data_IF_356864887619
#
_entry.id   IF_356864887619
#
_cell.length_a   1.000
_cell.length_b   1.000
_cell.length_c   1.000
_cell.angle_alpha   90.00
_cell.angle_beta   90.00
_cell.angle_gamma   90.00
#
_symmetry.space_group_name_H-M   'P 1'
#
loop_
_entity.id
_entity.type
_entity.pdbx_description
1 polymer ?
#
# COMPACT_ATOMS: atom_id res chain seq x y z
N UNK A 1 18.86 3.89 20.80
CA UNK A 1 17.65 3.79 19.99
C UNK A 1 16.90 4.59 21.20
N UNK A 2 16.01 5.73 20.92
CA UNK A 2 15.35 6.41 21.70
C UNK A 2 14.20 6.03 22.76
N UNK A 3 13.31 6.04 23.82
CA UNK A 3 12.60 5.07 24.38
C UNK A 3 11.31 5.12 23.52
N UNK A 4 10.84 5.79 22.47
CA UNK A 4 9.77 5.93 21.77
C UNK A 4 9.98 5.11 20.84
N UNK A 5 11.24 5.09 20.16
CA UNK A 5 11.43 4.13 19.03
C UNK A 5 11.36 2.76 18.82
N UNK A 6 11.52 2.36 20.49
CA UNK A 6 12.14 1.07 21.08
C UNK A 6 10.26 0.86 21.53
N UNK A 7 9.48 1.77 21.81
CA UNK A 7 8.49 1.29 22.23
C UNK A 7 7.61 1.64 21.11
N UNK A 8 7.53 1.90 19.62
CA UNK A 8 6.68 1.95 18.96
C UNK A 8 7.35 0.31 18.15
N UNK A 9 8.30 -0.10 17.93
CA UNK A 9 8.64 -1.54 17.47
C UNK A 9 8.29 -1.76 18.55
N UNK A 10 7.74 -2.44 19.67
CA UNK A 10 7.68 -3.14 20.51
C UNK A 10 5.78 -3.32 20.45
N UNK A 11 5.08 -2.14 20.19
CA UNK A 11 3.84 -2.04 19.30
C UNK A 11 3.51 -2.58 18.24
N UNK A 12 4.38 -2.41 17.52
CA UNK A 12 4.22 -3.10 16.02
C UNK A 12 4.42 -4.94 15.92
N UNK A 13 5.66 -4.75 17.16
CA UNK A 13 5.69 -6.48 17.08
C UNK A 13 4.35 -7.23 18.03
N UNK A 14 3.85 -6.25 19.00
CA UNK A 14 2.69 -6.58 19.67
C UNK A 14 1.22 -6.20 18.72
N UNK A 15 1.53 -6.13 17.37
CA UNK A 15 0.38 -5.54 17.09
C UNK A 15 0.35 -7.28 15.74
N UNK A 16 1.61 -7.92 15.30
CA UNK A 16 2.17 -8.77 14.93
C UNK A 16 1.93 -9.90 15.58
N UNK A 17 2.17 -9.62 17.10
CA UNK A 17 1.79 -11.08 17.19
C UNK A 17 1.46 -10.70 19.60
N UNK A 18 0.36 -10.42 19.69
CA UNK A 18 -0.11 -10.32 21.14
C UNK A 18 -0.04 -10.37 21.86
N UNK A 19 0.90 -11.27 22.09
CA UNK A 19 1.56 -11.62 23.54
C UNK A 19 2.83 -10.43 23.42
N UNK A 20 3.52 -9.90 22.72
CA UNK A 20 4.85 -9.26 22.88
C UNK A 20 4.52 -8.06 23.79
N UNK A 21 5.26 -8.01 25.02
CA UNK A 21 5.08 -7.19 25.67
C UNK A 21 4.88 -5.64 25.08
N UNK A 22 4.85 -4.76 25.56
CA UNK A 22 4.54 -3.35 25.79
C UNK A 22 5.82 -2.77 26.92
N UNK A 23 7.20 -1.82 26.90
CA UNK A 23 8.08 -1.27 27.60
C UNK A 23 7.16 -0.55 28.42
N UNK A 24 8.17 -0.01 29.63
CA UNK A 24 7.64 0.80 30.73
C UNK A 24 7.40 2.29 29.80
N UNK A 25 6.35 2.86 30.49
CA UNK A 25 5.69 4.45 29.84
C UNK A 25 5.99 5.23 30.44
N UNK A 26 6.89 5.01 31.42
CA UNK A 26 8.08 6.30 32.16
C UNK A 26 8.70 7.33 31.52
N UNK A 27 8.42 8.04 31.56
CA UNK A 27 9.47 9.28 30.67
C UNK A 27 9.06 9.25 29.13
N UNK A 28 8.37 8.42 28.73
CA UNK A 28 7.78 8.49 27.45
C UNK A 28 7.32 9.65 26.89
N UNK A 29 7.71 10.57 25.74
CA UNK A 29 7.35 11.46 25.00
C UNK A 29 5.70 11.01 23.90
N UNK A 30 4.59 11.11 24.17
CA UNK A 30 3.88 10.58 23.82
C UNK A 30 3.46 11.49 22.79
N UNK A 31 3.63 12.71 22.00
CA UNK A 31 3.54 12.92 21.07
C UNK A 31 4.32 12.84 19.69
N UNK A 32 6.02 13.19 20.14
CA UNK A 32 6.84 12.36 19.31
C UNK A 32 6.73 10.61 19.00
N UNK A 33 5.92 9.80 19.84
CA UNK A 33 5.82 8.52 19.43
C UNK A 33 4.50 9.11 18.51
N UNK A 34 3.56 9.32 18.48
CA UNK A 34 2.95 9.53 17.50
C UNK A 34 2.90 10.22 16.27
N UNK A 35 4.16 11.34 16.02
CA UNK A 35 5.07 11.35 15.04
C UNK A 35 5.99 10.68 14.64
N UNK A 36 6.18 9.72 15.13
CA UNK A 36 7.38 8.38 14.84
C UNK A 36 6.26 7.19 13.79
N UNK A 37 4.80 6.88 14.73
CA UNK A 37 4.48 6.21 13.96
C UNK A 37 3.61 6.63 12.66
N UNK A 38 3.74 8.19 12.71
CA UNK A 38 3.28 8.99 11.52
C UNK A 38 3.96 8.92 9.92
N UNK A 39 4.80 8.75 10.54
CA UNK A 39 6.04 8.74 9.79
C UNK A 39 6.47 7.46 9.33
N UNK A 40 6.52 6.74 10.21
CA UNK A 40 6.65 5.44 9.93
C UNK A 40 5.19 4.64 9.00
N UNK A 41 4.13 5.42 8.86
CA UNK A 41 2.77 5.51 8.66
C UNK A 41 2.21 3.90 9.48
N UNK A 42 2.28 3.46 10.71
CA UNK A 42 1.89 2.72 11.33
C UNK A 42 1.37 3.23 12.84
N UNK A 43 0.31 3.97 12.29
CA UNK A 43 -0.55 4.47 13.59
C UNK A 43 -1.65 3.38 13.72
N UNK A 44 -1.94 3.02 12.36
CA UNK A 44 -3.19 1.77 12.95
C UNK A 44 -2.58 0.86 13.93
N UNK A 45 -1.52 0.14 13.37
CA UNK A 45 -0.56 -0.96 14.38
C UNK A 45 -0.62 -0.53 15.35
N UNK A 46 0.10 1.08 16.22
CA UNK A 46 0.35 1.42 17.37
C UNK A 46 -1.17 1.51 17.88
N UNK A 47 -2.52 2.19 17.10
CA UNK A 47 -3.88 2.30 17.93
C UNK A 47 -3.62 1.24 18.83
N UNK A 48 -3.60 -0.29 17.26
CA UNK A 48 -4.30 -1.68 18.03
C UNK A 48 -3.85 -2.29 19.00
N UNK A 49 -2.02 -2.12 19.18
CA UNK A 49 -0.99 -2.09 20.34
C UNK A 49 -1.66 -1.76 21.39
N UNK A 50 -1.97 -0.72 21.55
CA UNK A 50 -1.91 0.40 23.25
C UNK A 50 -3.40 0.35 23.45
N UNK A 51 -4.44 -0.08 22.43
CA UNK A 51 -6.06 0.77 23.20
C UNK A 51 -6.61 -0.25 23.85
N UNK A 52 -6.24 -0.89 24.62
CA UNK A 52 -6.40 -2.05 26.14
C UNK A 52 -5.27 -1.61 26.71
N UNK A 53 -4.38 -0.54 26.96
CA UNK A 53 -2.83 -0.67 27.40
C UNK A 53 -2.95 0.76 28.85
N UNK A 54 -2.78 1.25 30.02
CA UNK A 54 -2.93 1.74 30.35
C UNK A 54 -1.68 3.47 29.96
N UNK A 55 -2.60 3.82 29.01
CA UNK A 55 -1.88 5.05 28.08
C UNK A 55 -2.54 6.07 28.64
N UNK A 56 -2.40 7.46 28.40
CA UNK A 56 -3.16 8.89 28.31
C UNK A 56 -4.11 8.89 27.86
N UNK A 57 -5.32 9.13 28.32
CA UNK A 57 -7.14 8.96 27.76
C UNK A 57 -7.15 10.44 26.67
N UNK A 58 -6.43 11.61 26.53
CA UNK A 58 -6.52 12.44 25.87
C UNK A 58 -5.49 11.93 24.36
N UNK A 59 -4.29 11.29 25.09
CA UNK A 59 -3.42 10.93 23.93
C UNK A 59 -4.09 9.86 23.18
N UNK A 60 -4.98 8.77 23.59
CA UNK A 60 -5.79 7.57 22.74
C UNK A 60 -6.74 8.04 21.92
N UNK A 61 -7.40 8.78 22.48
CA UNK A 61 -8.43 9.53 21.76
C UNK A 61 -7.78 10.57 20.66
N UNK A 62 -6.88 11.43 20.68
CA UNK A 62 -6.41 11.52 19.19
C UNK A 62 -5.48 10.51 18.26
N UNK A 63 -5.21 9.37 18.85
CA UNK A 63 -4.95 8.34 18.05
C UNK A 63 -5.78 7.28 17.09
N UNK A 64 -6.88 7.34 18.10
CA UNK A 64 -8.05 6.66 17.85
C UNK A 64 -8.50 7.31 16.57
N UNK A 65 -8.79 8.55 16.68
CA UNK A 65 -9.06 9.64 15.71
C UNK A 65 -8.30 9.85 14.49
N UNK A 66 -6.95 9.18 14.19
CA UNK A 66 -6.11 9.40 13.28
C UNK A 66 -6.34 7.66 12.26
N UNK A 67 -6.34 6.93 13.36
CA UNK A 67 -6.87 5.51 12.92
C UNK A 67 -8.30 5.72 12.17
N UNK A 68 -9.29 5.93 12.51
CA UNK A 68 -10.97 5.64 11.84
C UNK A 68 -10.46 7.28 11.06
N UNK A 69 -9.63 7.93 11.08
CA UNK A 69 -9.31 9.38 9.91
C UNK A 69 -8.71 8.10 8.63
N UNK A 70 -7.76 7.72 8.70
CA UNK A 70 -7.01 6.38 8.06
C UNK A 70 -8.31 5.50 7.25
N UNK A 71 -9.20 4.87 8.07
CA UNK A 71 -10.51 4.20 7.81
C UNK A 71 -11.21 4.41 6.99
N UNK A 72 -11.69 5.80 7.81
CA UNK A 72 -12.77 6.74 6.21
C UNK A 72 -11.90 6.86 5.20
N UNK A 73 -10.69 7.19 4.97
CA UNK A 73 -9.99 7.52 3.62
C UNK A 73 -9.81 6.09 3.14
N UNK A 74 -9.60 5.29 3.29
CA UNK A 74 -9.72 3.84 2.53
C UNK A 74 -10.40 3.58 2.38
N UNK A 75 -11.80 3.59 2.99
CA UNK A 75 -13.07 3.31 2.35
C UNK A 75 -13.55 4.09 1.37
N UNK A 76 -13.17 5.59 1.15
CA UNK A 76 -13.51 6.36 0.28
C UNK A 76 -12.57 5.95 -0.81
N UNK A 77 -11.50 5.49 -0.95
CA UNK A 77 -10.41 4.83 -1.79
C UNK A 77 -10.59 3.87 -2.34
N UNK A 78 -11.67 2.72 -1.85
CA UNK A 78 -11.81 1.79 -1.91
C UNK A 78 -13.06 1.72 -3.38
N UNK A 79 -13.92 2.54 -2.83
CA UNK A 79 -15.27 3.08 -3.56
C UNK A 79 -14.53 3.52 -4.86
N UNK A 80 -13.65 4.64 -4.98
CA UNK A 80 -12.93 5.29 -6.03
C UNK A 80 -12.30 3.92 -6.91
N UNK A 81 -11.76 2.93 -6.00
CA UNK A 81 -10.81 2.04 -6.76
C UNK A 81 -11.59 1.02 -7.80
N UNK A 82 -12.81 1.01 -7.26
CA UNK A 82 -14.35 0.07 -7.63
C UNK A 82 -14.45 1.03 -8.68
N UNK A 83 -14.63 2.08 -8.57
CA UNK A 83 -15.19 2.79 -9.68
C UNK A 83 -14.36 2.52 -11.01
N UNK A 84 -13.19 3.04 -10.76
CA UNK A 84 -12.13 2.81 -11.73
C UNK A 84 -11.94 1.62 -12.43
N UNK A 85 -11.80 0.61 -11.88
CA UNK A 85 -11.71 -0.54 -12.21
C UNK A 85 -12.97 -0.69 -13.24
N UNK A 86 -13.99 -0.71 -12.74
CA UNK A 86 -15.50 -0.58 -13.73
C UNK A 86 -15.26 -0.11 -15.26
N UNK A 87 -15.04 1.12 -14.94
CA UNK A 87 -14.92 2.28 -15.76
C UNK A 87 -13.62 1.33 -17.04
N UNK A 88 -13.01 0.70 -16.53
CA UNK A 88 -11.73 0.14 -17.81
C UNK A 88 -12.39 -0.76 -18.12
N UNK A 89 -13.32 -1.64 -17.32
CA UNK A 89 -13.43 -3.29 -17.57
C UNK A 89 -14.21 -2.81 -18.64
N UNK A 90 -15.28 -1.79 -18.40
CA UNK A 90 -15.82 -1.51 -19.84
C UNK A 90 -15.72 -1.31 -21.13
N UNK A 91 -14.21 -0.74 -20.91
CA UNK A 91 -13.57 -0.70 -22.25
C UNK A 91 -12.12 -1.63 -22.62
N UNK A 92 -12.48 -2.64 -21.71
CA UNK A 92 -11.88 -4.23 -21.93
C UNK A 92 -10.32 -3.33 -21.30
N UNK A 93 -10.18 -3.33 -20.66
CA UNK A 93 -8.78 -2.78 -19.92
C UNK A 93 -8.55 -3.77 -18.98
N UNK A 94 -7.56 -4.21 -18.94
CA UNK A 94 -7.32 -4.81 -17.77
C UNK A 94 -6.28 -4.22 -16.21
N UNK A 95 -7.05 -3.69 -15.49
CA UNK A 95 -6.31 -3.32 -14.38
C UNK A 95 -6.03 -3.97 -13.15
N UNK A 96 -5.01 -3.88 -12.71
CA UNK A 96 -4.98 -4.80 -11.04
C UNK A 96 -3.95 -3.58 -10.15
N UNK A 97 -4.77 -3.28 -9.12
CA UNK A 97 -4.09 -2.61 -7.87
C UNK A 97 -2.73 -3.40 -7.27
N UNK A 98 -1.95 -3.19 -6.87
CA UNK A 98 -0.82 -3.09 -6.08
C UNK A 98 -0.94 -3.22 -5.40
N UNK A 99 -1.19 -2.07 -4.47
CA UNK A 99 -1.11 -1.18 -3.37
C UNK A 99 -2.70 -1.00 -2.55
N UNK A 100 -2.75 0.32 -2.06
CA UNK A 100 -3.72 0.42 -1.69
C UNK A 100 -4.91 -0.21 -0.66
N UNK A 101 -6.57 -0.19 -0.61
CA UNK A 101 -7.43 -0.68 -0.04
C UNK A 101 -6.97 -2.45 -0.75
N UNK A 102 -7.08 -3.00 -1.58
CA UNK A 102 -7.04 -3.76 -2.10
C UNK A 102 -5.99 -4.58 -1.70
N UNK A 103 -4.46 -4.04 -1.16
CA UNK A 103 -3.66 -4.93 -0.19
C UNK A 103 -4.20 -4.99 1.17
N UNK A 104 -4.75 -3.69 1.93
CA UNK A 104 -5.38 -3.38 3.29
C UNK A 104 -6.16 -4.84 3.55
N UNK A 105 -7.43 -4.95 2.23
CA UNK A 105 -7.93 -6.37 2.79
C UNK A 105 -7.14 -7.74 2.34
N UNK A 106 -6.48 -7.74 1.43
CA UNK A 106 -5.81 -9.15 1.05
C UNK A 106 -4.98 -9.45 2.50
N UNK A 107 -4.32 -8.59 2.99
CA UNK A 107 -2.93 -9.00 4.09
C UNK A 107 -3.72 -8.76 5.75
N UNK A 108 -4.80 -7.80 6.06
CA UNK A 108 -5.59 -7.82 6.77
C UNK A 108 -6.67 -7.62 7.25
N UNK A 109 -7.09 -8.32 6.43
CA UNK A 109 -8.87 -8.45 6.41
C UNK A 109 -9.55 -7.22 6.97
N UNK A 110 -9.27 -5.64 6.73
CA UNK A 110 -9.57 -5.17 7.45
C UNK A 110 -8.95 -3.25 6.95
N UNK A 111 -10.04 -2.91 6.22
CA UNK A 111 -9.29 -1.83 5.78
C UNK A 111 -8.68 -0.45 6.52
N UNK A 112 -9.37 -0.25 7.70
CA UNK A 112 -8.73 0.44 8.50
C UNK A 112 -7.28 -0.09 9.43
N UNK A 113 -6.80 -0.89 8.92
CA UNK A 113 -5.56 -2.00 9.64
C UNK A 113 -4.54 -1.46 8.71
N UNK A 114 -4.68 -0.44 7.50
CA UNK A 114 -3.51 -0.30 6.47
C UNK A 114 -3.63 1.22 5.89
N UNK A 115 -2.99 1.89 6.27
CA UNK A 115 -3.32 3.42 5.57
C UNK A 115 -2.61 3.04 4.04
N UNK A 116 -3.23 3.73 3.44
CA UNK A 116 -3.10 4.54 2.30
C UNK A 116 -2.85 5.57 1.92
N UNK A 117 -2.58 6.38 0.97
CA UNK A 117 -2.57 7.36 0.43
C UNK A 117 -3.08 7.34 -1.60
N UNK A 118 -3.32 6.50 -2.10
CA UNK A 118 -3.19 6.63 -3.41
C UNK A 118 -3.61 4.77 -4.23
N UNK A 119 -4.29 5.00 -5.03
CA UNK A 119 -3.93 3.94 -5.82
C UNK A 119 -2.88 3.86 -7.21
N UNK A 120 -2.57 2.59 -6.84
CA UNK A 120 -1.39 2.09 -7.53
C UNK A 120 -2.29 1.14 -8.82
N UNK A 121 -2.15 1.20 -10.24
CA UNK A 121 -2.61 0.14 -10.65
C UNK A 121 -1.91 -0.05 -12.01
N UNK A 122 -1.74 -1.72 -11.85
CA UNK A 122 -0.65 -2.23 -13.26
C UNK A 122 -2.05 -2.37 -14.27
N UNK A 123 -0.92 -1.93 -15.55
CA UNK A 123 -2.16 -2.13 -16.42
C UNK A 123 -1.24 -2.93 -17.67
N UNK A 124 -1.55 -2.72 -18.72
CA UNK A 124 -0.58 -3.83 -19.82
C UNK A 124 -0.28 -2.37 -20.66
N UNK A 125 0.89 -2.41 -20.97
CA UNK A 125 1.81 -1.49 -21.69
C UNK A 125 1.04 -0.72 -22.76
N UNK A 126 0.20 -1.48 -23.90
CA UNK A 126 -0.42 -0.92 -24.92
C UNK A 126 -1.44 0.20 -24.51
N UNK A 127 -2.41 -0.49 -23.17
CA UNK A 127 -3.20 0.46 -22.85
C UNK A 127 -3.11 1.86 -22.33
N UNK A 128 -1.91 2.13 -21.64
CA UNK A 128 -1.57 3.52 -21.51
C UNK A 128 -2.29 4.42 -22.16
N UNK A 129 -2.04 4.96 -23.10
CA UNK A 129 -2.94 5.67 -24.28
C UNK A 129 -4.23 6.10 -23.50
N UNK A 130 -4.83 4.62 -23.78
CA UNK A 130 -6.38 4.64 -23.61
C UNK A 130 -6.57 4.47 -22.01
N UNK A 131 -5.79 4.35 -21.30
CA UNK A 131 -6.22 4.74 -19.80
C UNK A 131 -6.14 6.09 -19.93
N UNK A 132 -4.67 6.96 -20.08
CA UNK A 132 -4.34 8.32 -20.03
C UNK A 132 -6.38 9.22 -20.36
N UNK A 133 -6.54 8.80 -21.24
CA UNK A 133 -7.62 9.33 -21.94
C UNK A 133 -8.59 9.39 -21.40
N UNK A 134 -9.03 8.14 -20.36
CA UNK A 134 -10.15 7.15 -19.99
C UNK A 134 -10.26 8.35 -18.51
N UNK A 135 -8.61 8.55 -18.05
CA UNK A 135 -8.63 9.46 -16.40
C UNK A 135 -9.07 10.34 -16.86
N UNK A 136 -8.72 11.66 -18.02
CA UNK A 136 -8.60 12.84 -18.39
C UNK A 136 -10.82 12.75 -18.72
N UNK A 137 -10.97 11.95 -19.33
CA UNK A 137 -12.46 12.18 -19.31
C UNK A 137 -13.39 12.08 -17.38
N UNK A 138 -12.77 10.80 -17.19
CA UNK A 138 -13.27 10.89 -15.79
C UNK A 138 -12.57 11.80 -14.42
N UNK A 139 -12.19 12.76 -14.92
CA UNK A 139 -11.80 14.40 -14.34
C UNK A 139 -10.24 14.25 -13.63
N UNK A 140 -9.46 13.29 -14.11
CA UNK A 140 -8.09 13.28 -13.22
C UNK A 140 -7.44 14.05 -14.34
N UNK A 141 -6.38 14.93 -13.38
CA UNK A 141 -5.29 15.81 -14.27
C UNK A 141 -3.72 14.47 -14.27
N UNK A 142 -3.14 14.92 -15.56
CA UNK A 142 -1.85 14.42 -15.01
C UNK A 142 -0.97 15.19 -14.41
N UNK A 143 -0.21 14.64 -13.28
CA UNK A 143 0.42 15.70 -12.16
C UNK A 143 2.12 15.16 -12.78
N UNK A 144 3.23 15.67 -12.55
CA UNK A 144 3.97 16.00 -12.44
C UNK A 144 5.04 16.12 -11.08
N UNK A 145 5.39 15.33 -10.05
CA UNK A 145 5.96 15.15 -9.14
C UNK A 145 7.42 15.66 -8.90
N UNK A 146 8.04 15.85 -10.19
CA UNK A 146 9.41 15.92 -10.15
C UNK A 146 9.68 17.47 -11.26
N UNK A 147 10.92 17.92 -11.30
CA UNK A 147 11.09 19.26 -12.25
C UNK A 147 11.37 18.54 -13.50
N UNK A 148 10.89 17.94 -14.02
CA UNK A 148 11.02 17.26 -15.19
C UNK A 148 9.31 17.17 -15.75
N UNK A 149 9.14 17.56 -16.86
CA UNK A 149 7.73 17.29 -17.13
C UNK A 149 7.42 15.69 -16.77
N UNK A 150 5.77 16.03 -16.33
CA UNK A 150 5.58 14.48 -16.13
C UNK A 150 5.43 13.52 -16.89
N UNK A 151 5.56 13.71 -18.35
CA UNK A 151 5.79 13.12 -19.05
C UNK A 151 6.91 12.91 -20.10
N UNK A 152 7.94 13.26 -19.57
CA UNK A 152 9.10 13.01 -20.82
C UNK A 152 9.08 11.74 -20.90
N UNK A 153 10.00 11.48 -22.03
CA UNK A 153 10.25 10.20 -22.32
C UNK A 153 10.78 9.55 -21.68
N UNK A 154 11.82 10.09 -21.43
CA UNK A 154 13.16 9.39 -20.31
C UNK A 154 12.70 9.23 -18.99
N UNK A 155 11.58 9.82 -18.37
CA UNK A 155 11.03 9.39 -17.18
C UNK A 155 9.74 8.33 -16.98
N UNK A 156 9.12 8.74 -18.31
CA UNK A 156 8.53 7.26 -18.65
C UNK A 156 9.29 6.00 -18.61
N UNK A 157 10.46 6.20 -19.39
CA UNK A 157 11.02 4.72 -19.38
C UNK A 157 11.52 4.19 -18.38
N UNK A 158 12.08 5.07 -17.80
CA UNK A 158 12.48 5.12 -16.53
C UNK A 158 11.30 4.39 -15.05
N UNK A 159 10.57 5.07 -14.47
CA UNK A 159 10.04 4.93 -13.49
C UNK A 159 8.86 3.88 -13.75
N UNK A 160 8.09 4.22 -15.26
CA UNK A 160 7.00 3.11 -15.69
C UNK A 160 6.02 2.86 -14.95
N UNK A 161 5.93 4.69 -14.79
CA UNK A 161 4.74 5.24 -14.14
C UNK A 161 4.11 6.34 -14.26
N UNK A 162 3.18 6.86 -14.54
CA UNK A 162 2.39 8.13 -14.34
C UNK A 162 1.53 8.53 -13.40
N UNK A 163 1.54 9.71 -12.52
CA UNK A 163 0.57 9.86 -12.20
C UNK A 163 -0.83 10.73 -12.30
N UNK A 164 -1.53 10.58 -11.87
CA UNK A 164 -3.10 11.27 -12.14
C UNK A 164 -3.44 11.82 -10.96
N UNK A 165 -4.20 12.93 -10.66
CA UNK A 165 -4.92 13.69 -9.47
C UNK A 165 -6.20 14.14 -10.07
N UNK A 166 -7.26 13.19 -8.77
CA UNK A 166 -8.58 14.15 -9.32
C UNK A 166 -8.80 15.98 -9.46
N UNK A 167 -9.94 16.00 -10.05
CA UNK A 167 -10.20 17.51 -9.44
C UNK A 167 -10.19 18.09 -8.49
N UNK A 168 -10.87 17.32 -7.71
CA UNK A 168 -10.59 17.61 -6.02
C UNK A 168 -9.31 17.76 -5.22
N UNK A 169 -8.11 17.11 -5.65
CA UNK A 169 -6.82 16.39 -5.58
C UNK A 169 -7.20 15.24 -4.01
N UNK A 170 -8.19 14.99 -3.50
CA UNK A 170 -8.09 13.77 -2.82
C UNK A 170 -8.50 12.63 -3.16
N UNK A 171 -7.94 12.42 -5.04
CA UNK A 171 -7.31 11.18 -4.97
C UNK A 171 -6.51 10.82 -5.83
N UNK A 172 -5.23 10.44 -5.56
CA UNK A 172 -4.38 10.06 -6.38
C UNK A 172 -4.12 8.99 -6.90
N UNK A 173 -4.26 8.45 -8.26
CA UNK A 173 -3.60 7.41 -8.86
C UNK A 173 -2.23 7.21 -9.76
N UNK A 174 -1.57 6.21 -9.65
CA UNK A 174 -0.59 6.06 -9.84
C UNK A 174 -0.83 5.03 -10.77
N UNK A 175 -0.53 5.23 -12.60
CA UNK A 175 -0.57 4.14 -13.59
C UNK A 175 0.46 3.59 -13.63
N UNK A 176 0.90 2.33 -13.33
CA UNK A 176 1.78 1.54 -13.63
C UNK A 176 2.19 0.56 -15.08
N UNK A 177 2.78 0.30 -16.06
CA UNK A 177 2.97 0.01 -17.13
C UNK A 177 3.92 -1.16 -17.05
N UNK A 178 4.66 -1.07 -15.58
CA UNK A 178 5.43 -2.45 -15.29
C UNK A 178 5.45 -2.41 -13.63
N UNK A 179 5.39 -3.52 -12.93
CA UNK A 179 5.03 -3.67 -11.50
C UNK A 179 6.44 -2.24 -11.13
N UNK A 180 8.16 -2.51 -11.15
CA UNK A 180 8.99 -2.14 -11.21
C UNK A 180 9.65 -0.80 -12.29
N UNK A 181 10.42 -0.13 -11.35
CA UNK A 181 10.98 1.01 -12.39
C UNK A 181 12.33 0.06 -12.97
N UNK A 182 13.10 0.67 -14.28
CA UNK A 182 13.96 -0.14 -14.66
C UNK A 182 15.45 -0.51 -13.86
N UNK A 183 15.76 0.32 -12.80
CA UNK A 183 16.64 0.31 -11.71
C UNK A 183 16.45 -0.92 -10.59
N UNK A 184 15.49 -1.30 -11.02
CA UNK A 184 15.51 -2.57 -9.92
C UNK A 184 15.40 -3.63 -11.25
N UNK A 185 16.16 -4.83 -10.53
CA UNK A 185 16.07 -5.86 -11.07
C UNK A 185 15.07 -6.81 -11.91
N UNK A 186 15.01 -6.66 -13.17
CA UNK A 186 13.70 -7.11 -13.81
C UNK A 186 14.10 -8.70 -13.52
N UNK A 187 13.71 -9.04 -12.97
CA UNK A 187 13.57 -11.42 -12.33
C UNK A 187 11.83 -11.65 -12.43
N UNK A 188 10.80 -10.54 -12.25
CA UNK A 188 9.68 -10.46 -12.51
C UNK A 188 9.16 -11.08 -14.17
N UNK A 189 8.85 -12.05 -14.77
CA UNK A 189 8.39 -12.06 -16.38
C UNK A 189 6.89 -11.38 -16.11
N UNK A 190 6.68 -10.46 -16.41
CA UNK A 190 5.67 -9.40 -16.64
C UNK A 190 4.14 -9.94 -17.01
N UNK A 191 4.18 -11.43 -18.09
CA UNK A 191 3.37 -11.98 -18.30
C UNK A 191 2.83 -13.03 -17.38
N UNK A 192 3.41 -13.66 -16.82
CA UNK A 192 3.19 -14.80 -15.74
C UNK A 192 2.16 -14.23 -14.27
N UNK A 193 2.72 -12.62 -14.45
CA UNK A 193 1.86 -12.31 -13.27
C UNK A 193 0.24 -11.81 -14.18
N UNK A 194 0.06 -12.06 -15.02
CA UNK A 194 -1.43 -11.82 -15.52
C UNK A 194 -2.48 -13.21 -15.40
N UNK A 195 -1.14 -14.36 -15.32
CA UNK A 195 -1.95 -15.98 -15.57
C UNK A 195 -2.02 -16.16 -14.52
N UNK A 196 -1.26 -15.13 -13.32
CA UNK A 196 -1.61 -15.92 -12.14
C UNK A 196 -2.06 -15.01 -10.76
N UNK A 197 -2.94 -14.23 -11.39
CA UNK A 197 -3.68 -13.00 -10.65
C UNK A 197 -5.04 -13.89 -9.91
N UNK A 198 -5.43 -13.44 -8.81
CA UNK A 198 -6.24 -13.85 -7.21
C UNK A 198 -7.12 -13.06 -6.77
N UNK A 199 -8.50 -13.83 -6.96
CA UNK A 199 -9.65 -12.89 -6.78
C UNK A 199 -9.34 -12.33 -5.36
N UNK A 200 -9.66 -10.84 -4.60
CA UNK A 200 -10.24 -10.58 -3.21
C UNK A 200 -11.72 -9.70 -3.65
N UNK A 201 -12.49 -9.69 -2.34
CA UNK A 201 -13.73 -8.82 -2.60
C UNK A 201 -13.54 -8.01 -1.67
N UNK A 202 -13.50 -6.87 -2.67
CA UNK A 202 -13.64 -5.70 -2.09
C UNK A 202 -14.82 -5.02 -2.37
N UNK A 203 -15.79 -4.00 -1.61
CA UNK A 203 -16.95 -3.29 -2.08
C UNK A 203 -17.80 -4.32 -2.62
N UNK A 204 -18.20 -5.32 -1.70
CA UNK A 204 -18.86 -6.60 -2.74
C UNK A 204 -18.46 -7.08 -4.48
N UNK A 205 -17.22 -6.78 -4.40
CA UNK A 205 -17.04 -7.25 -5.77
C UNK A 205 -15.64 -7.93 -6.28
N UNK A 206 -15.09 -8.73 -7.09
CA UNK A 206 -14.02 -9.18 -7.21
C UNK A 206 -12.96 -8.46 -7.74
N UNK A 207 -12.14 -7.91 -6.94
CA UNK A 207 -10.86 -7.41 -7.57
C UNK A 207 -9.89 -8.49 -7.77
N UNK A 208 -8.99 -8.28 -9.31
CA UNK A 208 -7.85 -8.94 -9.10
C UNK A 208 -6.80 -8.59 -8.59
N UNK A 209 -6.18 -9.13 -8.04
CA UNK A 209 -4.41 -8.47 -7.49
C UNK A 209 -3.38 -9.77 -7.77
N UNK A 210 -2.16 -9.31 -7.31
CA UNK A 210 -1.34 -10.21 -7.71
C UNK A 210 -1.16 -11.62 -6.50
N UNK A 211 -0.95 -12.43 -7.03
CA UNK A 211 -0.58 -13.96 -5.81
C UNK A 211 0.31 -13.95 -5.17
N UNK A 212 0.16 -14.77 -3.94
CA UNK A 212 1.06 -14.40 -3.08
C UNK A 212 2.67 -14.21 -3.65
N UNK A 213 3.00 -15.54 -4.03
CA UNK A 213 4.47 -15.04 -4.32
C UNK A 213 5.14 -13.92 -5.10
N UNK A 214 4.03 -13.58 -6.38
CA UNK A 214 4.66 -12.47 -7.05
C UNK A 214 4.02 -10.86 -5.83
N UNK A 215 3.51 -10.94 -4.88
CA UNK A 215 3.27 -9.97 -4.58
C UNK A 215 4.10 -9.57 -2.94
N UNK A 216 4.58 -11.05 -2.95
CA UNK A 216 6.08 -10.90 -1.49
C UNK A 216 7.57 -10.63 -2.74
N UNK A 217 7.36 -11.35 -3.43
CA UNK A 217 8.79 -10.26 -4.29
C UNK A 217 8.47 -8.80 -4.45
N UNK A 218 7.31 -8.13 -5.04
CA UNK A 218 6.81 -7.34 -5.21
C UNK A 218 7.35 -6.16 -3.64
N UNK A 219 6.33 -6.55 -2.85
CA UNK A 219 6.84 -5.68 -1.32
C UNK A 219 8.12 -5.65 -1.17
N UNK A 220 9.17 -6.73 -1.29
CA UNK A 220 10.77 -6.93 -0.94
C UNK A 220 11.40 -5.72 -1.77
N UNK A 221 11.16 -5.76 -3.16
CA UNK A 221 11.22 -4.87 -4.42
C UNK A 221 10.80 -3.91 -3.99
N UNK A 222 9.46 -2.89 -3.47
CA UNK A 222 9.36 -1.89 -3.34
C UNK A 222 10.00 -1.42 -1.78
N UNK A 223 10.27 -2.31 -0.92
CA UNK A 223 11.04 -2.00 -0.19
C UNK A 223 11.86 -1.77 0.05
N UNK A 224 12.71 -2.46 -0.57
CA UNK A 224 14.24 -1.79 -1.50
C UNK A 224 14.32 -0.92 -2.06
N UNK A 225 13.49 -0.60 -2.78
CA UNK A 225 13.66 0.45 -3.70
C UNK A 225 13.64 2.21 -2.89
N UNK A 226 12.71 2.01 -1.48
CA UNK A 226 12.71 3.10 -0.85
C UNK A 226 13.50 2.78 0.92
N UNK A 227 14.26 2.41 0.52
CA UNK A 227 15.42 1.93 1.80
C UNK A 227 15.27 1.65 2.70
N UNK A 228 13.92 0.58 2.69
CA UNK A 228 13.07 0.51 4.10
C UNK A 228 12.33 0.90 4.98
N UNK A 229 12.67 3.09 4.74
CA UNK A 229 12.47 3.94 5.55
C UNK A 229 11.09 3.73 6.57
N UNK A 230 10.25 3.01 6.27
CA UNK A 230 8.98 2.67 6.64
C UNK A 230 8.80 1.53 7.06
N UNK A 231 8.14 1.14 8.42
CA UNK A 231 7.64 0.05 9.21
C UNK A 231 6.55 -0.39 8.62
N UNK A 232 5.69 0.16 7.94
CA UNK A 232 4.62 -0.34 7.12
C UNK A 232 4.81 -1.49 6.04
N UNK A 233 5.76 -0.95 5.13
CA UNK A 233 6.27 -2.53 4.51
C UNK A 233 6.74 -3.38 4.70
N UNK A 234 7.47 -3.48 6.37
CA UNK A 234 7.43 -4.69 6.53
C UNK A 234 6.90 -5.38 7.33
N UNK A 235 5.45 -4.72 8.09
CA UNK A 235 3.86 -5.38 8.33
C UNK A 235 3.30 -5.69 7.75
N UNK A 236 3.08 -5.29 6.51
CA UNK A 236 2.81 -6.06 5.19
C UNK A 236 3.00 -7.26 4.70
N UNK A 237 4.91 -7.23 4.81
CA UNK A 237 5.52 -8.34 4.39
C UNK A 237 5.55 -9.68 5.84
N UNK A 238 5.50 -8.99 6.56
CA UNK A 238 4.99 -10.13 8.07
C UNK A 238 3.78 -10.27 8.25
N UNK A 239 2.98 -9.79 7.68
CA UNK A 239 1.59 -10.11 7.39
C UNK A 239 1.44 -11.05 6.27
N UNK A 240 1.99 -10.85 5.01
CA UNK A 240 1.78 -11.91 3.93
C UNK A 240 2.03 -13.14 4.59
N UNK A 241 2.99 -13.30 4.75
CA UNK A 241 3.57 -14.37 5.35
C UNK A 241 2.90 -15.20 6.62
N UNK A 242 2.28 -14.60 6.86
CA UNK A 242 1.81 -14.93 8.67
C UNK A 242 -0.25 -15.56 7.44
N UNK A 243 -0.60 -14.96 6.42
CA UNK A 243 -1.22 -15.53 5.95
C UNK A 243 -1.22 -16.65 5.15
N UNK A 244 -0.24 -16.50 4.68
CA UNK A 244 0.71 -17.47 3.60
C UNK A 244 1.35 -18.58 4.11
N UNK A 245 0.91 -19.35 5.36
CA UNK A 245 2.34 -20.68 5.82
C UNK A 245 2.69 -21.06 4.97
N UNK A 246 2.27 -21.58 4.24
CA UNK A 246 2.38 -22.73 3.20
C UNK A 246 2.58 -22.16 1.59
N UNK A 247 3.65 -20.88 1.67
CA UNK A 247 3.61 -20.13 0.72
C UNK A 247 4.92 -21.05 -0.46
N UNK A 248 5.28 -21.48 -1.84
CA UNK A 248 6.09 -22.22 -2.00
C UNK A 248 7.02 -21.51 -2.70
N UNK A 249 8.33 -22.01 -1.81
CA UNK A 249 9.40 -21.14 -2.18
C UNK A 249 10.32 -21.10 -3.19
N UNK A 250 9.67 -22.54 -3.78
CA UNK A 250 10.65 -22.95 -4.85
C UNK A 250 10.29 -22.15 -6.07
N UNK A 251 8.58 -21.85 -5.56
CA UNK A 251 8.15 -20.98 -7.51
C UNK A 251 8.46 -19.55 -6.93
N UNK A 252 8.37 -19.37 -5.44
CA UNK A 252 8.92 -17.61 -5.30
C UNK A 252 10.90 -17.20 -5.68
N UNK A 253 11.46 -18.36 -5.63
CA UNK A 253 12.85 -18.63 -6.37
C UNK A 253 13.16 -18.45 -7.24
N UNK A 254 12.04 -19.24 -8.17
CA UNK A 254 12.21 -19.12 -9.51
C UNK A 254 11.84 -18.05 -10.07
N UNK A 255 11.22 -17.30 -9.67
CA UNK A 255 10.96 -15.85 -10.26
C UNK A 255 12.02 -14.73 -9.45
N UNK A 256 12.60 -14.94 -8.51
CA UNK A 256 13.07 -14.25 -7.76
C UNK A 256 14.70 -13.51 -8.34
#
# INVERSE_FOLDING_TARGET
MNREAAFLLAAVRRFLRPQWPLPATQDLDWDRLASLAAAHTVIPQLYVAVKDSPVPPDWLVRLREQFEAAGRFNLALSSELVRLLWVFEREGIAAVPLKGPALAVALYGNLALRASSDLDLLIHPRDFPRVRSLLACNGYRQTSVQHWPGDAPVFRARERQISFLDASGAFSVDVHWHPLPTYIPENFAPARIWDTLQGITLGGRIVRTLAPAYLLLYLCAHGGKHGWERLAWICDLARLLQREPELDWNAVLAEA
#
